data_IF_704441012514
#
_entry.id   IF_704441012514
#
_cell.length_a   1.000
_cell.length_b   1.000
_cell.length_c   1.000
_cell.angle_alpha   90.00
_cell.angle_beta   90.00
_cell.angle_gamma   90.00
#
_symmetry.space_group_name_H-M   'P 1'
#
loop_
_entity.id
_entity.type
_entity.pdbx_description
1 polymer ?
#
# COMPACT_ATOMS: atom_id res chain seq x y z
N UNK A 1 -52.84 -4.19 0.35
CA UNK A 1 -52.45 -4.32 1.76
C UNK A 1 -53.46 -5.09 3.01
N UNK A 2 -54.65 -4.98 2.39
CA UNK A 2 -55.48 -5.95 3.20
C UNK A 2 -55.60 -7.63 3.23
N UNK A 3 -54.10 -7.98 2.68
CA UNK A 3 -54.01 -9.69 2.88
C UNK A 3 -53.12 -10.04 3.96
N UNK A 4 -52.34 -8.58 4.55
CA UNK A 4 -51.10 -8.83 5.52
C UNK A 4 -52.03 -8.49 6.71
N UNK A 5 -52.91 -7.79 6.95
CA UNK A 5 -53.47 -7.69 8.39
C UNK A 5 -53.90 -9.31 8.82
N UNK A 6 -54.31 -9.81 7.81
CA UNK A 6 -54.90 -11.40 8.50
C UNK A 6 -53.32 -12.42 8.36
N UNK A 7 -52.79 -12.54 8.29
CA UNK A 7 -51.71 -13.55 7.74
C UNK A 7 -51.36 -13.82 9.34
N UNK A 8 -51.01 -15.30 9.31
CA UNK A 8 -50.44 -15.89 10.95
C UNK A 8 -49.16 -15.38 10.90
N UNK A 9 -48.35 -15.23 11.77
CA UNK A 9 -47.11 -14.92 12.49
C UNK A 9 -45.69 -15.29 11.95
N UNK A 10 -46.58 -16.86 11.32
CA UNK A 10 -45.46 -18.00 10.33
C UNK A 10 -45.83 -16.92 8.43
N UNK A 11 -46.95 -17.11 7.94
CA UNK A 11 -46.57 -16.29 6.64
C UNK A 11 -45.87 -14.65 6.65
N UNK A 12 -46.34 -14.15 7.68
CA UNK A 12 -45.55 -12.70 7.61
C UNK A 12 -44.19 -12.94 7.43
N UNK A 13 -42.98 -13.99 8.60
CA UNK A 13 -41.97 -14.48 8.18
C UNK A 13 -41.93 -14.35 7.01
N UNK A 14 -42.13 -15.53 6.58
CA UNK A 14 -42.02 -15.81 4.69
C UNK A 14 -42.09 -15.09 4.34
N UNK A 15 -43.09 -13.96 4.09
CA UNK A 15 -43.12 -13.03 3.38
C UNK A 15 -42.06 -11.74 3.51
N UNK A 16 -41.95 -11.69 4.45
CA UNK A 16 -40.66 -10.88 5.06
C UNK A 16 -39.23 -11.78 4.25
N UNK A 17 -39.22 -12.75 4.40
CA UNK A 17 -37.79 -13.58 4.32
C UNK A 17 -37.91 -13.56 2.83
N UNK A 18 -38.92 -13.41 1.79
CA UNK A 18 -38.81 -13.79 0.63
C UNK A 18 -38.58 -12.62 -0.31
N UNK A 19 -38.06 -12.95 -1.56
CA UNK A 19 -37.30 -11.89 -2.12
C UNK A 19 -38.80 -10.26 -2.80
N UNK A 20 -37.83 -9.40 -2.70
CA UNK A 20 -38.75 -8.10 -3.06
C UNK A 20 -39.34 -8.14 -4.29
N UNK A 21 -39.34 -8.77 -5.43
CA UNK A 21 -39.54 -9.36 -6.73
C UNK A 21 -40.04 -10.34 -7.04
N UNK A 22 -41.22 -10.88 -7.70
CA UNK A 22 -41.18 -12.17 -8.55
C UNK A 22 -40.08 -12.81 -9.32
N UNK A 23 -39.89 -13.66 -9.78
CA UNK A 23 -39.22 -14.09 -10.24
C UNK A 23 -39.24 -14.37 -11.52
N UNK A 24 -38.51 -13.90 -12.70
CA UNK A 24 -38.38 -13.62 -14.20
C UNK A 24 -39.06 -14.98 -14.11
N UNK A 25 -39.62 -15.23 -15.51
CA UNK A 25 -40.32 -16.23 -16.18
C UNK A 25 -38.93 -17.70 -16.55
N UNK A 26 -39.27 -18.71 -15.56
CA UNK A 26 -38.12 -20.10 -15.84
C UNK A 26 -37.18 -20.18 -15.38
N UNK A 27 -37.02 -19.45 -14.50
CA UNK A 27 -35.65 -19.05 -13.52
C UNK A 27 -36.23 -19.73 -11.91
N UNK A 28 -35.88 -20.52 -11.19
CA UNK A 28 -36.02 -20.54 -9.99
C UNK A 28 -34.80 -19.67 -9.28
N UNK A 29 -34.85 -19.17 -8.26
CA UNK A 29 -34.38 -17.88 -7.80
C UNK A 29 -33.61 -19.03 -6.87
N UNK A 30 -32.71 -19.26 -6.50
CA UNK A 30 -31.12 -20.05 -5.52
C UNK A 30 -31.08 -18.83 -4.69
N UNK A 31 -31.32 -18.74 -3.08
CA UNK A 31 -31.30 -18.22 -2.66
C UNK A 31 -29.89 -18.84 -1.20
N UNK A 32 -29.95 -20.08 -1.49
CA UNK A 32 -28.90 -20.93 -0.81
C UNK A 32 -27.62 -20.90 -1.47
N UNK A 33 -27.32 -21.10 -2.73
CA UNK A 33 -26.01 -20.80 -3.17
C UNK A 33 -25.89 -19.79 -4.31
N UNK A 34 -26.00 -18.30 -3.81
CA UNK A 34 -26.11 -17.60 -5.30
C UNK A 34 -24.87 -17.62 -5.78
N UNK A 35 -24.54 -18.00 -7.47
CA UNK A 35 -23.60 -18.11 -8.32
C UNK A 35 -22.46 -17.28 -8.09
N UNK A 36 -21.33 -17.22 -7.26
CA UNK A 36 -20.60 -16.96 -6.82
C UNK A 36 -19.20 -17.45 -7.51
N UNK A 37 -18.58 -16.53 -8.59
CA UNK A 37 -16.83 -16.83 -9.31
C UNK A 37 -15.87 -16.65 -8.01
N UNK A 38 -16.13 -16.12 -6.68
CA UNK A 38 -15.29 -15.84 -5.52
C UNK A 38 -13.98 -17.36 -5.60
N UNK A 39 -14.19 -18.35 -5.38
CA UNK A 39 -13.59 -19.55 -5.69
C UNK A 39 -12.39 -19.26 -6.79
N UNK A 40 -13.27 -19.25 -8.21
CA UNK A 40 -12.58 -19.23 -9.28
C UNK A 40 -11.52 -18.14 -9.30
N UNK A 41 -11.77 -16.91 -8.59
CA UNK A 41 -11.22 -15.58 -8.51
C UNK A 41 -9.90 -16.24 -7.71
N UNK A 42 -10.16 -16.57 -6.19
CA UNK A 42 -9.36 -16.63 -5.57
C UNK A 42 -7.86 -17.79 -6.04
N UNK A 43 -8.77 -18.86 -7.26
CA UNK A 43 -7.58 -19.40 -7.16
C UNK A 43 -6.53 -19.26 -9.13
N UNK A 44 -7.57 -18.45 -9.77
CA UNK A 44 -6.65 -17.67 -10.92
C UNK A 44 -6.02 -16.80 -10.20
N UNK A 45 -6.15 -15.55 -9.39
CA UNK A 45 -5.48 -15.07 -8.46
C UNK A 45 -3.93 -15.83 -8.19
N UNK A 46 -4.25 -16.44 -6.90
CA UNK A 46 -3.33 -17.52 -6.24
C UNK A 46 -2.17 -18.16 -7.56
N UNK A 47 -2.72 -18.49 -8.34
CA UNK A 47 -2.07 -19.12 -9.42
C UNK A 47 -1.40 -18.11 -10.01
N UNK A 48 -1.85 -17.02 -10.92
CA UNK A 48 -1.33 -16.14 -11.58
C UNK A 48 -0.21 -15.64 -10.21
N UNK A 49 -0.36 -15.42 -9.58
CA UNK A 49 0.74 -15.03 -8.62
C UNK A 49 2.06 -15.47 -8.34
N UNK A 50 1.54 -17.09 -8.61
CA UNK A 50 2.37 -17.81 -7.84
C UNK A 50 3.34 -18.07 -9.71
N UNK A 51 2.69 -18.14 -10.88
CA UNK A 51 3.67 -17.91 -11.85
C UNK A 51 4.49 -16.84 -11.97
N UNK A 52 3.68 -15.73 -11.83
CA UNK A 52 5.16 -14.72 -11.51
C UNK A 52 6.11 -14.17 -10.79
N UNK A 53 5.60 -15.20 -9.25
CA UNK A 53 6.73 -14.96 -8.29
C UNK A 53 7.84 -15.99 -8.97
N UNK A 54 7.59 -17.50 -9.87
CA UNK A 54 8.16 -17.93 -10.21
C UNK A 54 9.10 -17.90 -11.66
N UNK A 55 8.70 -16.51 -12.21
CA UNK A 55 9.25 -16.42 -13.41
C UNK A 55 10.23 -15.30 -13.28
N UNK A 56 9.97 -14.24 -11.90
CA UNK A 56 10.48 -13.51 -11.84
C UNK A 56 11.85 -13.79 -11.01
N UNK A 57 11.53 -15.03 -10.27
CA UNK A 57 12.67 -15.83 -9.20
C UNK A 57 13.58 -16.77 -10.17
N UNK A 58 13.08 -17.21 -11.02
CA UNK A 58 13.80 -17.16 -12.06
C UNK A 58 14.97 -17.05 -13.26
N UNK A 59 14.02 -15.44 -13.36
CA UNK A 59 15.01 -14.56 -14.67
C UNK A 59 16.27 -13.72 -13.21
N UNK A 60 15.63 -13.83 -12.05
CA UNK A 60 16.29 -13.08 -11.09
C UNK A 60 17.78 -14.09 -10.96
N UNK A 61 17.36 -15.55 -10.92
CA UNK A 61 18.23 -16.58 -10.90
C UNK A 61 19.45 -16.55 -11.90
N UNK A 62 19.09 -16.33 -13.16
CA UNK A 62 19.88 -16.18 -14.17
C UNK A 62 20.37 -15.61 -14.49
N UNK A 63 20.24 -13.87 -13.78
CA UNK A 63 21.07 -12.88 -14.33
C UNK A 63 21.52 -12.89 -12.38
N UNK A 64 21.39 -13.30 -11.47
CA UNK A 64 22.18 -13.28 -10.03
C UNK A 64 23.52 -14.43 -10.45
N UNK A 65 23.21 -15.88 -10.56
CA UNK A 65 23.94 -16.88 -10.41
C UNK A 65 24.41 -17.13 -11.88
N UNK A 66 23.62 -16.89 -12.61
CA UNK A 66 24.36 -17.63 -13.88
C UNK A 66 25.12 -16.42 -15.37
N UNK A 67 24.51 -15.17 -14.52
CA UNK A 67 25.56 -14.05 -15.25
C UNK A 67 26.91 -14.08 -14.72
N UNK A 68 26.85 -13.98 -13.39
CA UNK A 68 27.71 -13.36 -12.30
C UNK A 68 28.30 -12.07 -12.33
N UNK A 69 28.09 -11.20 -13.23
CA UNK A 69 28.04 -10.38 -13.09
C UNK A 69 27.12 -9.22 -13.10
N UNK A 70 26.78 -9.04 -11.41
CA UNK A 70 25.87 -7.83 -11.11
C UNK A 70 26.70 -6.23 -11.31
N UNK A 71 26.58 -5.37 -12.47
CA UNK A 71 26.91 -4.34 -12.97
C UNK A 71 26.56 -3.45 -11.96
N UNK A 72 27.28 -2.34 -11.55
CA UNK A 72 26.59 -1.36 -10.89
C UNK A 72 25.50 -0.85 -10.70
N UNK A 73 25.22 -0.94 -12.78
CA UNK A 73 24.45 -0.53 -13.19
C UNK A 73 23.01 -1.28 -12.47
N UNK A 74 22.79 -2.22 -12.66
CA UNK A 74 21.51 -3.48 -11.76
C UNK A 74 21.68 -3.17 -10.58
N UNK A 75 22.43 -2.59 -9.50
CA UNK A 75 22.29 -2.19 -8.34
C UNK A 75 21.66 -1.00 -8.16
N UNK A 76 21.98 0.31 -8.78
CA UNK A 76 21.65 1.32 -9.24
C UNK A 76 20.05 1.28 -8.93
N UNK A 77 19.46 0.44 -10.30
CA UNK A 77 18.41 -0.07 -10.42
C UNK A 77 17.29 -0.38 -9.55
N UNK A 78 17.82 -1.71 -8.85
CA UNK A 78 17.49 -2.49 -7.97
C UNK A 78 17.17 -1.00 -6.74
N UNK A 79 18.14 -0.52 -6.13
CA UNK A 79 17.86 0.92 -5.51
C UNK A 79 16.60 1.35 -5.65
N UNK A 80 16.67 2.13 -6.77
CA UNK A 80 15.50 2.81 -7.13
C UNK A 80 14.35 2.01 -7.22
N UNK A 81 14.27 0.99 -7.50
CA UNK A 81 12.69 0.53 -7.78
C UNK A 81 12.71 -0.14 -5.90
N UNK A 82 13.69 -0.34 -5.30
CA UNK A 82 13.35 -0.63 -3.87
C UNK A 82 12.79 0.90 -3.22
N UNK A 83 13.18 1.68 -3.39
CA UNK A 83 13.05 3.11 -3.26
C UNK A 83 11.00 3.34 -3.54
N UNK A 84 10.62 3.44 -4.78
CA UNK A 84 9.12 3.22 -5.22
C UNK A 84 8.84 2.55 -4.37
N UNK A 85 8.87 1.41 -4.03
CA UNK A 85 8.21 0.07 -3.77
C UNK A 85 8.17 1.04 -1.80
N UNK A 86 9.12 1.47 -1.40
CA UNK A 86 8.90 2.21 0.25
C UNK A 86 7.87 3.27 0.21
N UNK A 87 8.65 4.43 -0.73
CA UNK A 87 7.80 5.47 -1.28
C UNK A 87 6.12 4.85 -1.31
N UNK A 88 5.59 3.86 -2.14
CA UNK A 88 4.50 3.29 -2.17
C UNK A 88 3.52 3.51 -0.93
N UNK A 89 4.13 2.15 -0.39
CA UNK A 89 4.32 1.65 1.23
C UNK A 89 3.56 3.10 1.91
N UNK A 90 4.48 3.20 2.30
CA UNK A 90 3.92 4.91 2.86
C UNK A 90 3.38 6.04 2.45
N UNK A 91 2.55 6.32 1.32
CA UNK A 91 1.48 6.35 0.86
C UNK A 91 0.24 6.18 1.46
N UNK A 92 0.37 4.51 1.42
CA UNK A 92 -1.00 4.06 1.12
C UNK A 92 -1.19 3.73 2.64
N UNK A 93 -0.04 3.79 3.68
CA UNK A 93 -0.29 3.69 5.07
C UNK A 93 -0.80 5.11 5.08
N UNK A 94 -0.54 6.09 5.07
CA UNK A 94 -0.93 7.69 5.15
C UNK A 94 -1.97 7.76 4.55
N UNK A 95 -2.50 7.10 3.39
CA UNK A 95 -4.03 7.25 3.02
C UNK A 95 -5.19 6.83 4.06
N UNK A 96 -4.48 5.46 4.28
CA UNK A 96 -5.59 4.58 5.55
C UNK A 96 -5.46 5.80 6.93
N UNK A 97 -4.75 6.65 7.29
CA UNK A 97 -4.66 6.82 8.39
C UNK A 97 -5.74 8.07 8.05
N UNK A 98 -5.94 9.07 6.62
CA UNK A 98 -6.91 9.76 6.92
C UNK A 98 -7.98 9.49 6.79
N UNK A 99 -8.17 7.97 6.25
CA UNK A 99 -9.38 7.42 6.11
C UNK A 99 -9.86 6.94 7.77
N UNK A 100 -9.08 6.43 8.25
CA UNK A 100 -9.82 5.65 9.70
C UNK A 100 -9.38 7.40 10.80
N UNK A 101 -8.48 8.17 10.50
CA UNK A 101 -8.81 9.36 11.70
C UNK A 101 -9.66 10.55 10.92
N UNK A 102 -9.77 10.75 9.96
CA UNK A 102 -10.58 11.64 9.44
C UNK A 102 -12.21 11.53 9.13
N UNK A 103 -13.35 11.93 9.73
CA UNK A 103 -14.73 11.86 9.65
C UNK A 103 -15.25 12.35 8.47
N UNK A 104 -15.68 11.68 7.71
CA UNK A 104 -16.48 11.69 6.12
C UNK A 104 -17.32 13.67 6.15
N UNK A 105 -16.74 14.49 6.07
CA UNK A 105 -16.99 15.46 5.70
C UNK A 105 -16.31 16.42 6.26
N UNK A 106 -15.50 16.04 7.42
CA UNK A 106 -14.52 17.36 8.00
C UNK A 106 -13.09 17.24 7.42
N UNK A 107 -12.97 16.80 6.29
CA UNK A 107 -11.26 16.62 5.97
C UNK A 107 -11.03 17.74 5.73
N UNK A 108 -10.98 19.08 4.78
CA UNK A 108 -10.26 20.62 4.71
C UNK A 108 -10.51 20.90 6.42
N UNK A 109 -10.80 20.82 7.39
CA UNK A 109 -10.97 21.81 8.53
C UNK A 109 -10.14 20.88 9.60
N UNK A 110 -9.77 19.55 9.38
CA UNK A 110 -8.97 18.63 10.27
C UNK A 110 -7.38 18.77 10.08
N UNK A 111 -6.95 19.18 11.00
CA UNK A 111 -5.10 19.42 10.68
C UNK A 111 -4.37 17.90 10.86
N UNK A 112 -4.86 16.94 11.10
CA UNK A 112 -4.12 15.23 10.38
C UNK A 112 -4.51 15.08 8.85
N UNK A 113 -5.87 15.47 8.45
CA UNK A 113 -5.77 15.60 6.62
C UNK A 113 -4.42 16.21 6.38
N UNK A 114 -4.38 17.61 6.33
CA UNK A 114 -2.96 18.71 6.01
C UNK A 114 -1.76 18.04 6.37
N UNK A 115 -1.81 17.46 7.72
CA UNK A 115 -0.49 16.69 8.32
C UNK A 115 0.01 15.53 7.25
N UNK A 116 -1.04 14.89 6.57
CA UNK A 116 -0.97 13.37 6.22
C UNK A 116 -0.74 13.87 4.94
N UNK A 117 -1.27 14.29 3.83
CA UNK A 117 -1.05 14.91 2.88
C UNK A 117 0.01 15.71 2.31
N UNK A 118 0.20 16.83 3.73
CA UNK A 118 2.04 17.43 3.56
C UNK A 118 2.84 15.86 3.34
N UNK A 119 2.64 15.08 4.64
CA UNK A 119 3.56 13.95 4.22
C UNK A 119 4.09 13.18 3.21
N UNK A 120 2.72 12.81 2.44
CA UNK A 120 2.61 12.46 1.13
C UNK A 120 3.59 13.54 -0.05
N UNK A 121 3.12 14.41 -0.31
CA UNK A 121 3.91 15.52 -1.08
C UNK A 121 5.30 15.65 -0.53
N UNK A 122 6.03 15.39 0.26
CA UNK A 122 7.58 15.65 0.92
C UNK A 122 8.08 14.20 0.46
N UNK A 123 7.21 13.32 0.66
CA UNK A 123 7.68 11.62 0.36
C UNK A 123 7.87 11.81 -1.21
N UNK A 124 6.63 11.98 -1.89
CA UNK A 124 7.10 12.05 -3.72
C UNK A 124 8.16 13.25 -4.02
N UNK A 125 8.25 14.17 -3.48
CA UNK A 125 9.45 15.37 -3.69
C UNK A 125 10.84 14.87 -3.39
N UNK A 126 10.60 14.33 -2.57
CA UNK A 126 12.26 13.70 -2.00
C UNK A 126 12.58 12.61 -3.21
N UNK A 127 11.69 11.65 -2.87
CA UNK A 127 12.00 10.06 -4.14
C UNK A 127 12.45 11.02 -5.44
N UNK A 128 11.63 11.97 -6.12
CA UNK A 128 12.17 12.61 -7.46
C UNK A 128 12.67 13.18 -7.43
N UNK A 129 13.49 13.69 -6.07
CA UNK A 129 14.94 14.61 -6.38
C UNK A 129 15.87 13.41 -6.00
N UNK A 130 15.74 12.08 -5.10
CA UNK A 130 16.76 11.35 -5.55
C UNK A 130 17.16 10.39 -6.84
N UNK A 131 16.07 10.38 -7.68
CA UNK A 131 16.29 9.74 -9.16
C UNK A 131 16.80 11.09 -9.28
N UNK A 132 15.92 12.16 -9.83
CA UNK A 132 17.78 13.10 -10.76
C UNK A 132 18.47 13.19 -10.32
N UNK A 133 19.08 12.82 -9.25
CA UNK A 133 20.43 12.96 -8.35
C UNK A 133 21.03 11.51 -9.18
N UNK A 134 20.39 10.69 -9.55
CA UNK A 134 20.42 9.12 -9.72
C UNK A 134 21.39 9.58 -10.79
N UNK A 135 20.15 10.44 -11.62
CA UNK A 135 20.57 9.91 -13.51
C UNK A 135 21.30 11.02 -13.47
N UNK A 136 21.45 12.14 -13.10
CA UNK A 136 22.91 13.51 -12.90
C UNK A 136 23.97 12.85 -11.95
N UNK A 137 23.92 11.76 -11.35
CA UNK A 137 25.13 11.63 -10.26
C UNK A 137 26.46 11.72 -10.79
N UNK A 138 26.82 12.44 -11.96
CA UNK A 138 28.07 12.73 -12.51
C UNK A 138 28.11 13.37 -13.75
N UNK A 139 29.16 14.36 -13.82
CA UNK A 139 29.62 15.51 -14.51
C UNK A 139 30.64 15.61 -14.72
N UNK A 140 31.01 15.13 -16.34
CA UNK A 140 29.99 15.11 -17.19
C UNK A 140 28.96 13.58 -17.06
N UNK A 141 27.63 13.64 -17.55
CA UNK A 141 26.72 12.21 -17.64
C UNK A 141 27.55 10.97 -18.08
N UNK A 142 28.18 11.24 -18.93
CA UNK A 142 29.11 10.15 -19.70
C UNK A 142 29.80 9.17 -19.39
N UNK A 143 30.42 9.77 -18.03
CA UNK A 143 31.69 8.80 -16.86
C UNK A 143 30.73 8.24 -15.91
N UNK A 144 29.16 8.24 -16.14
CA UNK A 144 28.17 7.43 -15.30
C UNK A 144 28.12 6.15 -15.87
N UNK A 145 28.77 5.85 -17.19
CA UNK A 145 28.55 4.70 -18.31
C UNK A 145 29.89 3.99 -18.39
N UNK A 146 30.57 5.36 -18.48
CA UNK A 146 32.14 5.03 -19.60
C UNK A 146 32.99 5.34 -18.50
N UNK A 147 33.23 3.79 -18.06
CA UNK A 147 34.56 3.94 -17.01
C UNK A 147 35.52 4.39 -17.56
N UNK A 148 35.83 4.46 -19.07
CA UNK A 148 37.29 5.02 -19.95
C UNK A 148 37.75 7.08 -19.29
N UNK A 149 36.41 7.55 -19.31
CA UNK A 149 36.63 8.94 -19.18
C UNK A 149 36.85 9.06 -17.61
N UNK A 150 38.00 9.83 -17.52
CA UNK A 150 38.50 9.89 -15.66
C UNK A 150 38.42 11.28 -15.61
N UNK A 151 37.98 12.40 -16.71
CA UNK A 151 37.97 13.55 -16.39
C UNK A 151 36.39 13.64 -15.96
N UNK A 152 36.07 14.28 -14.74
CA UNK A 152 35.05 15.16 -14.34
C UNK A 152 34.46 14.53 -12.92
N UNK A 153 33.50 14.91 -12.16
CA UNK A 153 33.24 14.64 -10.56
C UNK A 153 31.87 13.93 -10.91
N UNK A 154 31.64 12.95 -9.50
CA UNK A 154 30.64 12.21 -9.34
C UNK A 154 30.13 12.49 -8.31
N UNK A 155 28.88 12.26 -7.74
CA UNK A 155 28.29 12.77 -6.64
C UNK A 155 28.79 10.60 -5.49
N UNK A 156 29.06 11.17 -4.50
CA UNK A 156 29.23 9.61 -3.55
C UNK A 156 27.78 9.12 -3.56
N UNK A 157 27.69 7.89 -4.17
CA UNK A 157 26.14 7.10 -4.15
C UNK A 157 25.84 6.85 -2.83
N UNK A 158 27.65 6.20 -1.96
CA UNK A 158 26.96 5.38 -0.60
C UNK A 158 26.69 7.20 0.38
N UNK A 159 27.28 7.76 0.13
CA UNK A 159 26.82 9.52 0.81
C UNK A 159 25.07 9.49 0.85
N UNK A 160 24.46 9.53 -0.70
CA UNK A 160 22.91 9.89 -1.39
C UNK A 160 22.56 8.48 -0.40
N UNK A 161 22.77 7.22 -0.61
CA UNK A 161 22.18 6.20 0.27
C UNK A 161 22.25 6.40 1.93
N UNK A 162 22.77 6.81 2.56
CA UNK A 162 23.10 6.73 3.52
C UNK A 162 22.16 8.33 3.95
N UNK A 163 22.30 9.62 3.35
CA UNK A 163 21.08 10.63 3.45
C UNK A 163 19.52 9.97 3.00
N UNK A 164 19.68 9.24 2.27
CA UNK A 164 18.44 8.27 1.79
C UNK A 164 17.89 7.50 3.31
N UNK A 165 18.37 6.77 3.41
CA UNK A 165 18.21 5.57 4.51
C UNK A 165 18.06 6.44 6.12
N UNK A 166 18.40 7.84 6.49
CA UNK A 166 18.51 8.34 7.70
C UNK A 166 16.89 9.04 7.65
N UNK A 167 16.80 9.87 6.33
CA UNK A 167 15.05 10.24 5.77
C UNK A 167 14.09 9.54 6.54
N UNK A 168 14.69 7.64 5.48
CA UNK A 168 13.17 6.74 5.37
C UNK A 168 13.28 6.53 6.80
N UNK A 169 14.16 6.54 7.48
CA UNK A 169 14.22 6.34 8.82
C UNK A 169 13.36 7.59 9.72
N UNK A 170 13.58 8.33 9.65
CA UNK A 170 12.58 9.44 10.37
C UNK A 170 11.61 9.49 10.00
N UNK A 171 10.82 9.89 8.86
CA UNK A 171 9.75 9.79 8.28
C UNK A 171 9.31 8.48 8.83
N UNK A 172 9.89 6.97 9.04
CA UNK A 172 8.98 6.15 9.34
C UNK A 172 8.79 6.17 10.90
N UNK A 173 9.48 6.80 12.05
CA UNK A 173 9.13 7.74 13.03
C UNK A 173 8.10 8.63 12.89
N UNK A 174 7.99 9.42 12.31
CA UNK A 174 6.98 10.40 12.16
C UNK A 174 5.61 9.89 11.94
N UNK A 175 5.49 9.20 10.92
CA UNK A 175 4.35 8.47 10.61
C UNK A 175 3.78 7.54 11.87
N UNK A 176 4.27 6.55 12.61
CA UNK A 176 4.38 5.93 13.98
C UNK A 176 3.88 6.46 15.14
N UNK A 177 4.06 8.15 15.47
CA UNK A 177 3.77 8.97 16.28
C UNK A 177 2.58 9.84 15.87
N UNK A 178 2.27 10.15 14.56
CA UNK A 178 0.77 10.82 14.35
C UNK A 178 -0.37 10.07 14.49
N UNK A 179 -0.38 8.48 14.80
CA UNK A 179 -1.78 7.84 15.04
C UNK A 179 -1.45 7.52 16.57
N UNK A 180 -0.59 7.69 17.20
CA UNK A 180 -0.15 7.73 18.97
C UNK A 180 -1.17 8.60 19.31
N UNK A 181 -0.26 9.97 18.98
CA UNK A 181 -1.03 11.50 19.47
C UNK A 181 -2.59 11.52 19.63
N UNK A 182 -3.31 10.83 18.21
CA UNK A 182 -4.91 10.81 18.26
C UNK A 182 -5.61 9.67 19.20
N UNK A 183 -4.65 8.59 19.14
CA UNK A 183 -5.54 7.64 20.17
C UNK A 183 -5.45 7.79 21.21
N UNK A 184 -3.98 8.34 21.89
CA UNK A 184 -4.26 9.01 23.18
C UNK A 184 -5.01 9.76 23.82
N UNK A 185 -5.47 10.81 22.86
CA UNK A 185 -6.66 12.22 22.71
C UNK A 185 -8.12 11.48 22.74
N UNK A 186 -8.13 10.34 22.15
CA UNK A 186 -9.75 9.59 22.05
C UNK A 186 -9.99 9.38 23.75
N UNK A 187 -11.34 9.09 23.51
CA UNK A 187 -12.02 8.87 24.96
C UNK A 187 -12.41 8.06 24.59
N UNK A 188 -11.40 6.56 25.06
CA UNK A 188 -11.65 5.54 24.96
C UNK A 188 -10.98 4.74 26.05
N UNK A 189 -11.28 3.37 26.36
CA UNK A 189 -11.04 2.87 27.88
C UNK A 189 -9.39 2.28 27.56
N UNK A 190 -8.57 2.56 28.63
CA UNK A 190 -7.17 2.39 28.65
C UNK A 190 -6.68 0.88 28.06
N UNK A 191 -7.33 -0.05 28.02
CA UNK A 191 -7.35 -1.65 27.44
C UNK A 191 -7.09 -1.42 26.02
N UNK A 192 -8.21 -0.68 25.64
CA UNK A 192 -8.49 -0.62 23.73
C UNK A 192 -7.61 0.19 23.31
N UNK A 193 -7.45 1.16 23.98
CA UNK A 193 -6.06 2.37 23.83
C UNK A 193 -4.67 1.62 23.83
N UNK A 194 -4.35 0.55 24.63
CA UNK A 194 -2.87 -0.27 24.72
C UNK A 194 -2.90 -1.27 23.41
N UNK A 195 -4.19 -1.76 22.98
CA UNK A 195 -4.41 -2.80 22.16
C UNK A 195 -4.11 -2.61 20.68
N UNK A 196 -4.55 -1.41 20.37
CA UNK A 196 -4.29 -0.45 19.04
C UNK A 196 -2.92 -0.12 18.90
N UNK A 197 -2.10 0.70 20.08
CA UNK A 197 -1.14 1.15 20.25
C UNK A 197 -0.20 0.08 19.89
N UNK A 198 -0.43 -1.24 20.47
CA UNK A 198 0.91 -2.60 19.81
C UNK A 198 0.75 -2.89 18.89
N UNK A 199 -0.31 -2.80 18.36
CA UNK A 199 -0.79 -3.29 16.48
C UNK A 199 0.09 -2.16 15.66
N UNK A 200 0.06 -0.89 16.02
CA UNK A 200 1.10 -0.35 15.25
C UNK A 200 2.46 -0.01 15.66
N UNK A 201 3.17 -0.75 16.91
CA UNK A 201 4.27 -0.79 17.36
C UNK A 201 4.63 -2.40 16.89
N UNK A 202 4.44 -3.01 16.64
CA UNK A 202 4.66 -4.44 16.34
C UNK A 202 4.97 -4.72 14.58
N UNK A 203 4.90 -3.43 13.66
CA UNK A 203 5.40 -2.95 12.54
C UNK A 203 6.48 -2.05 12.52
N UNK A 204 7.51 -2.20 13.61
CA UNK A 204 8.78 -1.46 13.71
C UNK A 204 9.61 -3.34 14.22
N UNK A 205 9.44 -4.16 14.50
CA UNK A 205 10.00 -5.74 14.70
C UNK A 205 10.09 -6.49 13.62
#
# INVERSE_FOLDING_TARGET
MASLSNATPEQLQAILNGPALPPPPGVQPNFIDPHNFWLVGVIVVSLGFSIATLSLMMRLYTRCFIMRQVGIEDLRVVGVLYGFCIMLIKIAILLQYVHIFVPRGKAKTNRIWWACYSLIWVHVVYYLVFVLCQIFACTPIAKAWDPLITTGHCISTSALEAATGGLNCISDIIILILPQLRIWKLQMSRKKKIQLSLIFLSGIL
#
